data_IF_569992662495
#
_entry.id   IF_569992662495
#
_cell.length_a   1.000
_cell.length_b   1.000
_cell.length_c   1.000
_cell.angle_alpha   90.00
_cell.angle_beta   90.00
_cell.angle_gamma   90.00
#
_symmetry.space_group_name_H-M   'P 1'
#
loop_
_entity.id
_entity.type
_entity.pdbx_description
1 polymer ?
#
# COMPACT_ATOMS: atom_id res chain seq x y z
N UNK A 1 12.95 11.14 24.20
CA UNK A 1 11.62 12.24 23.95
C UNK A 1 11.04 10.93 22.79
N UNK A 2 9.67 10.83 23.25
CA UNK A 2 8.62 10.25 22.74
C UNK A 2 7.50 10.89 21.02
N UNK A 3 8.14 10.26 20.28
CA UNK A 3 7.66 10.93 18.99
C UNK A 3 5.84 11.64 19.42
N UNK A 4 5.94 12.32 18.69
CA UNK A 4 4.24 13.04 18.76
C UNK A 4 3.66 12.17 17.37
N UNK A 5 2.34 11.69 17.59
CA UNK A 5 1.73 11.17 16.60
C UNK A 5 0.87 12.37 15.97
N UNK A 6 0.48 11.90 14.16
CA UNK A 6 0.12 13.20 13.68
C UNK A 6 -0.87 12.44 12.20
N UNK A 7 -1.61 13.08 12.15
CA UNK A 7 -3.02 12.78 11.15
C UNK A 7 -1.87 11.87 10.19
N UNK A 8 -2.35 10.32 9.93
CA UNK A 8 -2.04 9.58 8.43
C UNK A 8 -0.81 8.82 9.24
N UNK A 9 -0.33 9.13 10.56
CA UNK A 9 0.59 8.10 11.48
C UNK A 9 0.05 7.05 11.55
N UNK A 10 0.30 5.57 11.72
CA UNK A 10 0.06 4.40 11.79
C UNK A 10 -0.87 3.47 13.25
N UNK A 11 -1.59 2.98 13.47
CA UNK A 11 -2.18 2.32 14.14
C UNK A 11 -2.55 0.41 13.93
N UNK A 12 -1.95 -0.09 14.60
CA UNK A 12 -1.99 -1.24 14.70
C UNK A 12 -2.74 -1.97 15.84
N UNK A 13 -4.03 -2.26 15.07
CA UNK A 13 -5.62 -2.63 16.05
C UNK A 13 -5.38 -4.34 15.91
N UNK A 14 -5.75 -4.83 17.08
CA UNK A 14 -5.77 -6.23 16.92
C UNK A 14 -6.67 -6.94 16.73
N UNK A 15 -7.73 -6.30 16.84
CA UNK A 15 -9.44 -7.25 16.37
C UNK A 15 -9.14 -7.80 14.62
N UNK A 16 -9.60 -8.61 14.44
CA UNK A 16 -9.22 -9.54 13.11
C UNK A 16 -10.29 -8.37 12.22
N UNK A 17 -9.50 -8.23 10.93
CA UNK A 17 -10.05 -7.36 9.63
C UNK A 17 -9.52 -5.88 10.11
N UNK A 18 -9.17 -5.70 10.63
CA UNK A 18 -8.66 -3.87 10.83
C UNK A 18 -7.72 -3.74 11.06
N UNK A 19 -6.79 -4.33 11.15
CA UNK A 19 -5.25 -4.44 10.40
C UNK A 19 -4.06 -3.04 10.87
N UNK A 20 -3.54 -3.05 10.24
CA UNK A 20 -2.99 -1.12 10.06
C UNK A 20 -3.89 -0.19 9.56
N UNK A 21 -4.20 0.82 10.23
CA UNK A 21 -5.16 1.83 9.40
C UNK A 21 -4.16 3.32 10.28
N UNK A 22 -4.35 4.34 9.61
CA UNK A 22 -4.11 5.38 9.58
C UNK A 22 -4.66 6.50 10.66
N UNK A 23 -3.79 7.28 11.04
CA UNK A 23 -5.26 8.05 12.04
C UNK A 23 -5.73 9.12 10.86
N UNK A 24 -7.20 9.12 11.16
CA UNK A 24 -7.99 9.99 9.84
C UNK A 24 -8.62 11.38 10.77
N UNK A 25 -8.69 11.60 12.06
CA UNK A 25 -8.96 12.64 12.37
C UNK A 25 -7.53 13.72 13.50
N UNK A 26 -7.35 14.40 13.56
CA UNK A 26 -6.61 15.32 13.89
C UNK A 26 -6.52 16.51 14.58
N UNK A 27 -5.81 17.58 14.97
CA UNK A 27 -6.08 19.04 14.88
C UNK A 27 -6.62 19.89 13.61
N UNK A 28 -7.17 20.51 13.77
CA UNK A 28 -7.68 21.57 12.31
C UNK A 28 -6.70 22.50 12.01
N UNK A 29 -5.70 22.90 13.09
CA UNK A 29 -5.30 24.30 12.80
C UNK A 29 -3.18 23.50 13.40
N UNK A 30 -3.29 22.89 14.57
CA UNK A 30 -1.68 22.50 14.77
C UNK A 30 -1.21 21.64 13.83
N UNK A 31 0.23 21.90 13.24
CA UNK A 31 0.43 20.74 12.31
C UNK A 31 2.17 20.61 12.91
N UNK A 32 2.09 19.48 13.11
CA UNK A 32 3.68 18.84 13.09
C UNK A 32 4.27 18.15 11.94
N UNK A 33 5.27 18.98 11.33
CA UNK A 33 6.07 18.10 10.06
C UNK A 33 5.08 18.47 9.20
N UNK A 34 3.97 19.57 8.94
CA UNK A 34 3.13 19.77 7.99
C UNK A 34 2.16 19.17 8.15
N UNK A 35 1.71 17.91 8.58
CA UNK A 35 0.90 17.26 9.08
C UNK A 35 -0.13 17.36 10.10
N UNK A 36 -1.34 17.47 10.32
CA UNK A 36 -1.85 17.79 11.57
C UNK A 36 -1.73 17.11 12.17
N UNK A 37 -1.80 17.66 13.59
CA UNK A 37 -1.32 16.96 15.29
C UNK A 37 -2.36 16.50 15.51
N UNK A 38 -2.04 14.71 16.31
CA UNK A 38 -2.89 14.17 16.93
C UNK A 38 -3.10 14.15 17.78
N UNK A 39 -3.88 13.92 18.92
CA UNK A 39 -4.40 13.89 20.09
C UNK A 39 -5.41 12.57 20.84
N UNK A 40 -5.78 12.69 22.25
CA UNK A 40 -6.68 11.75 22.78
C UNK A 40 -8.24 12.01 22.33
N UNK A 41 -8.77 11.30 21.99
CA UNK A 41 -9.98 11.38 21.41
C UNK A 41 -10.12 11.61 19.61
N UNK A 42 -8.80 11.87 19.15
CA UNK A 42 -8.82 11.53 17.37
C UNK A 42 -9.13 10.12 16.97
N UNK A 43 -9.80 9.74 16.01
CA UNK A 43 -10.01 8.47 15.09
C UNK A 43 -8.70 7.96 14.10
N UNK A 44 -9.07 6.76 14.30
CA UNK A 44 -8.11 6.01 13.45
C UNK A 44 -9.13 5.17 12.22
N UNK A 45 -8.61 4.79 11.19
CA UNK A 45 -9.15 4.65 9.96
C UNK A 45 -9.88 3.04 10.53
N UNK A 46 -9.70 2.38 11.52
CA UNK A 46 -10.93 1.16 11.65
C UNK A 46 -11.29 1.81 12.69
N UNK A 47 -11.43 2.86 12.93
CA UNK A 47 -12.93 3.23 13.92
C UNK A 47 -12.58 3.61 15.66
N UNK A 48 -11.01 3.37 15.99
CA UNK A 48 -10.12 2.97 17.38
C UNK A 48 -10.32 4.74 17.08
N UNK A 49 -10.59 5.10 18.72
CA UNK A 49 -10.70 6.52 19.24
C UNK A 49 -9.33 6.14 20.59
N UNK A 50 -8.01 7.38 20.12
CA UNK A 50 -6.92 7.28 21.05
C UNK A 50 -7.71 7.66 22.14
N UNK A 51 -7.06 6.81 23.78
CA UNK A 51 -7.18 7.12 24.42
C UNK A 51 -6.05 7.31 25.46
N UNK A 52 -4.85 7.81 25.01
CA UNK A 52 -3.89 7.78 25.63
C UNK A 52 -2.88 9.09 25.17
N UNK A 53 -2.36 9.73 26.34
CA UNK A 53 -1.52 11.23 25.74
C UNK A 53 -0.85 11.58 26.70
N UNK A 54 -0.06 12.80 26.59
CA UNK A 54 0.34 13.49 27.61
C UNK A 54 -0.55 14.60 28.18
N UNK A 55 -1.35 14.77 29.69
CA UNK A 55 -1.63 15.72 29.71
C UNK A 55 -1.03 17.33 29.96
N UNK A 56 0.21 17.37 30.05
CA UNK A 56 1.04 18.41 30.44
C UNK A 56 1.19 18.79 28.80
N UNK A 57 1.01 18.36 27.74
CA UNK A 57 1.18 19.00 26.41
C UNK A 57 0.01 18.95 25.59
N UNK A 58 -0.72 19.79 25.41
CA UNK A 58 -2.02 20.22 25.28
C UNK A 58 -1.77 20.87 23.73
N UNK A 59 -2.87 20.29 22.68
CA UNK A 59 -3.18 20.64 21.38
C UNK A 59 -4.24 20.49 21.06
N UNK A 60 -5.13 22.35 21.35
CA UNK A 60 -6.62 22.46 21.03
C UNK A 60 -7.28 21.77 22.15
N UNK A 61 -6.57 22.51 23.58
CA UNK A 61 -7.54 21.68 24.79
C UNK A 61 -7.39 20.46 24.85
N UNK A 62 -6.76 19.53 23.93
CA UNK A 62 -7.00 18.03 24.12
C UNK A 62 -5.20 17.59 24.49
N UNK A 63 -4.94 16.45 25.42
CA UNK A 63 -3.74 15.86 25.33
C UNK A 63 -3.04 15.11 24.06
N UNK A 64 -1.86 16.36 23.82
CA UNK A 64 -1.09 15.22 22.73
C UNK A 64 -0.99 13.51 22.52
N UNK A 65 -1.14 13.41 21.78
CA UNK A 65 -1.08 11.46 21.36
C UNK A 65 0.34 11.42 21.03
N UNK A 66 1.34 10.30 21.27
CA UNK A 66 2.06 10.07 20.99
C UNK A 66 2.43 8.82 20.76
N UNK A 67 3.91 8.09 19.79
CA UNK A 67 3.77 6.87 19.10
C UNK A 67 3.97 6.12 20.51
N UNK A 68 3.26 5.33 20.61
CA UNK A 68 2.93 4.04 21.73
C UNK A 68 1.43 4.02 22.54
N UNK A 69 0.73 5.24 22.52
CA UNK A 69 -0.59 5.72 22.52
C UNK A 69 -1.31 4.39 22.31
N UNK A 70 -2.11 3.53 23.16
CA UNK A 70 -3.29 2.95 23.34
C UNK A 70 -4.73 3.36 22.53
N UNK A 71 -5.50 2.49 22.18
CA UNK A 71 -6.29 3.24 21.89
C UNK A 71 -8.07 2.20 21.92
N UNK A 72 -8.88 2.34 21.78
CA UNK A 72 -10.14 1.98 22.40
C UNK A 72 -10.61 0.39 21.68
N UNK A 73 -10.08 0.13 21.00
CA UNK A 73 -9.96 -1.27 20.64
C UNK A 73 -9.19 -2.02 20.91
N UNK A 74 -8.03 -1.90 21.84
CA UNK A 74 -6.87 -2.26 22.58
C UNK A 74 -6.04 -2.18 21.71
N UNK A 75 -5.81 -2.06 20.31
CA UNK A 75 -4.73 -1.58 19.95
C UNK A 75 -3.73 -0.08 20.14
N UNK A 76 -2.51 -0.05 18.83
CA UNK A 76 -1.72 1.38 19.55
C UNK A 76 -1.26 1.95 18.54
N UNK A 77 -0.88 3.21 18.46
CA UNK A 77 -0.37 4.08 17.78
C UNK A 77 1.04 3.56 17.07
N UNK A 78 1.66 3.16 16.07
CA UNK A 78 3.00 2.86 15.81
C UNK A 78 3.37 3.44 15.12
N UNK A 79 3.43 5.03 14.65
CA UNK A 79 4.36 5.64 13.82
C UNK A 79 4.14 7.07 14.42
N UNK A 80 4.88 7.85 13.98
CA UNK A 80 5.45 9.18 14.48
C UNK A 80 6.15 10.18 13.89
N UNK A 81 6.59 11.27 14.13
CA UNK A 81 7.30 12.16 13.87
C UNK A 81 8.63 12.29 14.23
N UNK A 82 9.23 12.43 13.42
CA UNK A 82 11.29 12.00 13.25
C UNK A 82 11.58 12.66 14.23
N UNK A 83 11.22 14.01 14.19
CA UNK A 83 11.95 15.17 15.13
C UNK A 83 11.26 15.91 16.09
N UNK A 84 10.04 15.99 16.18
CA UNK A 84 8.91 16.16 17.00
C UNK A 84 8.14 15.39 18.13
N UNK A 85 8.58 15.88 19.45
CA UNK A 85 7.87 14.95 20.46
C UNK A 85 7.83 15.49 22.23
N UNK A 86 7.71 14.94 22.56
CA UNK A 86 7.51 15.49 24.50
C UNK A 86 7.32 13.60 25.00
N UNK A 87 6.82 14.62 26.59
CA UNK A 87 7.15 13.36 27.23
C UNK A 87 8.37 13.00 28.45
N UNK A 88 8.53 11.62 29.19
CA UNK A 88 9.49 11.69 30.03
C UNK A 88 10.86 11.68 30.16
N UNK A 89 11.22 11.91 28.95
CA UNK A 89 12.45 11.96 28.83
C UNK A 89 13.30 13.69 29.04
N UNK A 90 12.06 14.92 29.07
CA UNK A 90 12.81 16.03 29.34
C UNK A 90 12.60 16.54 30.97
N UNK A 91 12.81 15.63 31.44
CA UNK A 91 12.91 15.55 33.25
C UNK A 91 11.48 15.48 33.91
N UNK A 92 11.29 15.56 34.73
CA UNK A 92 10.06 15.12 36.05
C UNK A 92 8.96 16.01 35.99
N UNK A 93 9.43 17.09 35.30
CA UNK A 93 7.97 18.34 34.80
C UNK A 93 6.77 17.77 34.17
N UNK A 94 7.30 17.26 32.75
CA UNK A 94 6.22 16.38 31.51
C UNK A 94 5.41 15.29 32.60
N UNK A 95 5.52 14.50 33.44
CA UNK A 95 4.43 13.59 34.19
C UNK A 95 4.02 12.27 33.42
N UNK A 96 3.73 11.02 33.54
CA UNK A 96 3.18 10.28 32.85
C UNK A 96 2.38 10.44 31.45
N UNK A 97 2.28 9.96 30.36
CA UNK A 97 0.44 9.78 29.99
C UNK A 97 -0.56 9.02 30.78
N UNK A 98 -1.21 9.75 30.40
CA UNK A 98 -2.53 9.12 30.88
C UNK A 98 -3.59 8.56 30.17
N UNK A 99 -4.02 7.26 30.40
CA UNK A 99 -5.54 6.56 29.90
C UNK A 99 -6.47 6.87 29.98
N UNK A 100 -6.89 7.66 29.38
CA UNK A 100 -8.05 8.39 29.69
C UNK A 100 -9.42 7.52 29.64
N UNK A 101 -9.06 6.36 29.13
CA UNK A 101 -10.49 5.74 29.22
C UNK A 101 -10.95 4.80 30.44
N UNK A 102 -9.68 4.85 31.18
CA UNK A 102 -10.03 4.28 32.23
C UNK A 102 -10.52 5.93 33.48
N UNK A 103 -10.79 6.75 33.07
CA UNK A 103 -11.31 7.90 33.55
C UNK A 103 -12.99 8.51 33.07
N UNK A 104 -13.52 7.32 31.54
CA UNK A 104 -14.39 7.24 31.32
C UNK A 104 -14.97 8.12 30.60
N UNK A 105 -13.34 8.54 29.43
CA UNK A 105 -13.63 9.58 28.03
C UNK A 105 -14.57 9.24 27.22
N UNK A 106 -15.10 7.58 26.79
CA UNK A 106 -15.13 7.00 25.76
C UNK A 106 -17.26 6.86 26.57
N UNK A 107 -17.94 6.92 25.47
CA UNK A 107 -19.30 6.74 25.74
C UNK A 107 -20.08 5.35 25.45
N UNK A 108 -20.76 4.96 25.79
CA UNK A 108 -21.49 3.59 25.21
C UNK A 108 -21.20 3.49 24.08
N UNK A 109 -21.23 4.22 23.41
CA UNK A 109 -21.13 3.66 21.85
C UNK A 109 -20.21 3.82 21.52
N UNK A 110 -18.55 4.08 22.16
CA UNK A 110 -17.23 3.64 21.78
C UNK A 110 -16.84 5.25 21.68
N UNK A 111 -18.05 6.23 21.32
CA UNK A 111 -16.91 7.79 20.61
C UNK A 111 -16.51 8.54 21.98
N UNK A 112 -15.79 9.31 21.56
CA UNK A 112 -15.40 10.55 22.57
C UNK A 112 -16.61 11.50 23.13
N UNK A 113 -16.25 11.29 24.77
CA UNK A 113 -17.27 12.32 25.65
C UNK A 113 -16.15 13.37 25.48
N UNK A 114 -16.46 14.52 24.79
CA UNK A 114 -15.77 15.75 24.66
C UNK A 114 -16.08 16.44 25.46
N UNK A 115 -17.14 17.07 26.33
CA UNK A 115 -17.62 17.51 28.16
C UNK A 115 -16.55 16.85 29.16
N UNK A 116 -16.60 15.71 29.06
CA UNK A 116 -15.55 14.25 30.40
C UNK A 116 -14.56 14.69 30.26
N UNK A 117 -13.84 14.70 29.06
CA UNK A 117 -12.61 15.43 28.18
C UNK A 117 -12.15 16.77 28.91
N UNK A 118 -13.10 17.21 28.85
CA UNK A 118 -12.71 18.65 28.97
C UNK A 118 -12.61 19.53 30.50
N UNK A 119 -13.24 18.27 31.18
CA UNK A 119 -13.64 18.38 32.37
C UNK A 119 -12.28 17.73 33.23
N UNK A 120 -11.87 16.63 32.71
CA UNK A 120 -10.73 15.96 33.41
C UNK A 120 -9.06 16.56 32.94
N UNK A 121 -9.47 17.58 31.78
CA UNK A 121 -8.52 18.87 31.80
C UNK A 121 -8.32 19.69 32.65
N UNK A 122 -9.34 20.43 33.24
CA UNK A 122 -9.18 21.36 34.32
C UNK A 122 -9.27 20.74 35.90
N UNK A 123 -9.00 19.79 35.70
CA UNK A 123 -9.24 19.09 37.04
C UNK A 123 -7.57 19.11 37.71
N UNK A 124 -7.70 19.62 38.90
CA UNK A 124 -6.02 20.31 39.48
C UNK A 124 -5.60 18.90 39.79
N UNK A 125 -6.95 17.68 40.34
CA UNK A 125 -6.56 16.75 40.72
C UNK A 125 -6.03 15.68 39.80
N UNK A 126 -6.19 15.91 37.84
CA UNK A 126 -6.32 14.74 37.36
C UNK A 126 -5.35 13.43 37.75
N UNK A 127 -3.94 14.08 37.78
CA UNK A 127 -3.09 13.13 38.39
C UNK A 127 -2.89 12.16 39.69
N UNK A 128 -3.57 12.62 40.80
CA UNK A 128 -4.05 12.05 41.94
C UNK A 128 -5.02 10.96 41.14
N UNK A 129 -6.26 11.09 40.59
CA UNK A 129 -7.24 10.68 39.90
C UNK A 129 -6.71 9.37 39.11
N UNK A 130 -5.79 9.73 37.88
CA UNK A 130 -5.29 9.04 37.28
C UNK A 130 -4.45 8.08 37.99
N UNK A 131 -3.89 7.74 38.87
CA UNK A 131 -2.80 7.35 39.48
C UNK A 131 -4.28 5.95 40.28
N UNK A 132 -5.07 7.08 41.26
CA UNK A 132 -6.05 6.17 41.87
C UNK A 132 -6.96 4.76 40.76
N UNK A 133 -6.62 5.34 39.51
CA UNK A 133 -8.08 4.73 38.49
C UNK A 133 -7.17 3.51 38.16
N UNK A 134 -5.54 3.29 38.24
CA UNK A 134 -4.35 2.70 37.91
C UNK A 134 -4.43 3.13 36.12
N UNK A 135 -4.98 4.39 35.92
CA UNK A 135 -4.54 5.31 34.71
C UNK A 135 -3.33 5.88 34.05
N UNK A 136 -2.33 5.66 35.20
CA UNK A 136 -0.89 6.45 34.73
C UNK A 136 -0.34 5.18 33.62
N UNK A 137 -0.57 5.70 32.25
CA UNK A 137 0.40 4.65 31.50
C UNK A 137 1.67 5.39 31.51
N UNK A 138 2.44 4.50 32.22
CA UNK A 138 4.31 4.94 31.48
C UNK A 138 4.29 5.30 30.14
N UNK A 139 4.51 6.39 29.65
CA UNK A 139 5.35 6.58 28.49
C UNK A 139 6.17 4.94 28.56
N UNK A 140 6.03 4.29 27.24
CA UNK A 140 7.00 3.06 26.55
C UNK A 140 8.39 4.46 26.45
N UNK A 141 9.13 4.40 27.85
CA UNK A 141 10.59 4.91 27.66
C UNK A 141 11.34 4.32 26.40
N UNK A 142 12.14 4.72 25.92
CA UNK A 142 12.95 4.33 24.99
C UNK A 142 13.93 3.31 25.72
N UNK A 143 13.28 2.30 26.78
CA UNK A 143 13.73 1.15 27.00
C UNK A 143 13.25 0.42 25.67
N UNK A 144 14.37 0.14 24.60
CA UNK A 144 14.44 -1.37 24.40
C UNK A 144 14.38 -1.98 25.77
N UNK A 145 12.58 -1.99 25.69
CA UNK A 145 12.33 -3.53 25.85
C UNK A 145 12.61 -4.69 24.39
N UNK A 146 13.26 -4.77 24.13
CA UNK A 146 13.51 -5.74 23.75
C UNK A 146 12.31 -6.61 24.05
N UNK A 147 11.53 -6.36 23.19
CA UNK A 147 10.29 -7.62 23.35
C UNK A 147 11.08 -8.60 22.28
N UNK A 148 11.14 -9.81 23.22
CA UNK A 148 11.74 -11.18 23.25
C UNK A 148 12.78 -11.07 21.82
N UNK A 149 13.93 -10.74 22.47
CA UNK A 149 14.30 -10.54 20.47
C UNK A 149 14.52 -11.73 20.18
N UNK A 150 13.63 -12.10 19.19
CA UNK A 150 13.78 -13.26 18.63
C UNK A 150 15.09 -13.33 18.05
N UNK A 151 15.68 -14.62 18.06
CA UNK A 151 16.81 -15.26 17.79
C UNK A 151 17.18 -15.36 16.56
N UNK A 152 16.30 -14.88 15.49
CA UNK A 152 16.47 -14.68 14.06
C UNK A 152 17.70 -13.59 13.90
N UNK A 153 18.61 -14.07 13.13
CA UNK A 153 19.72 -12.60 12.63
C UNK A 153 19.04 -11.70 11.84
N UNK A 154 19.54 -10.07 12.09
CA UNK A 154 19.13 -9.35 11.49
C UNK A 154 20.00 -9.72 10.08
N UNK A 155 19.12 -10.04 9.36
CA UNK A 155 19.20 -10.38 7.70
C UNK A 155 19.37 -9.57 6.44
N UNK A 156 18.14 -8.01 7.03
CA UNK A 156 18.04 -7.01 6.41
C UNK A 156 19.06 -6.62 5.41
N UNK A 157 20.36 -6.23 6.31
CA UNK A 157 21.65 -6.16 4.87
C UNK A 157 21.72 -6.48 4.02
N UNK A 158 21.92 -7.84 3.94
CA UNK A 158 22.06 -9.26 3.01
C UNK A 158 20.91 -8.86 1.68
N UNK A 159 20.01 -9.44 2.66
CA UNK A 159 18.50 -9.16 1.74
C UNK A 159 17.83 -7.98 0.60
N UNK A 160 18.60 -6.60 1.08
CA UNK A 160 18.01 -5.49 0.75
C UNK A 160 19.18 -5.41 -0.45
N UNK A 161 20.71 -5.69 -0.21
CA UNK A 161 21.53 -6.08 -1.23
C UNK A 161 20.82 -6.91 -2.04
N UNK A 162 20.72 -7.85 -2.45
CA UNK A 162 20.01 -8.98 -2.69
C UNK A 162 19.29 -8.39 -3.81
N UNK A 163 18.05 -7.65 -3.13
CA UNK A 163 16.59 -7.12 -3.58
C UNK A 163 17.27 -5.90 -4.53
N UNK A 164 18.34 -5.50 -4.11
CA UNK A 164 18.70 -3.68 -5.34
C UNK A 164 19.92 -4.71 -6.30
N UNK A 165 20.33 -5.55 -6.25
CA UNK A 165 21.19 -6.27 -7.29
C UNK A 165 20.26 -6.57 -8.62
N UNK A 166 19.22 -7.15 -7.81
CA UNK A 166 18.27 -7.86 -8.78
C UNK A 166 17.36 -6.76 -9.52
N UNK A 167 16.99 -5.53 -8.95
CA UNK A 167 16.63 -4.25 -9.52
C UNK A 167 17.56 -3.93 -10.23
N UNK A 168 19.11 -3.39 -10.37
CA UNK A 168 19.68 -3.25 -10.99
C UNK A 168 20.51 -3.92 -11.84
N UNK A 169 20.04 -5.30 -12.05
CA UNK A 169 20.18 -6.00 -13.16
C UNK A 169 18.80 -5.69 -14.16
N UNK A 170 17.92 -6.24 -13.61
CA UNK A 170 16.56 -6.41 -14.27
C UNK A 170 16.54 -5.06 -14.84
N UNK A 171 16.55 -3.71 -14.68
CA UNK A 171 16.46 -2.28 -15.25
C UNK A 171 16.82 -2.22 -16.24
N UNK A 172 18.02 -2.98 -16.60
CA UNK A 172 18.67 -3.49 -17.93
C UNK A 172 18.07 -4.53 -19.18
N UNK A 173 17.30 -4.87 -18.25
CA UNK A 173 16.72 -6.25 -19.13
C UNK A 173 16.17 -5.71 -20.28
N UNK A 174 16.34 -6.32 -21.42
CA UNK A 174 15.25 -6.55 -23.10
C UNK A 174 14.17 -6.48 -22.68
N UNK A 175 13.27 -6.92 -21.79
CA UNK A 175 12.06 -7.03 -21.24
C UNK A 175 11.52 -5.64 -20.75
N UNK A 176 12.13 -4.96 -19.99
CA UNK A 176 12.10 -3.49 -19.62
C UNK A 176 12.30 -2.71 -20.59
N UNK A 177 13.02 -2.75 -21.27
CA UNK A 177 12.91 -2.16 -22.82
C UNK A 177 11.90 -1.88 -23.63
N UNK A 178 11.29 -3.00 -23.64
CA UNK A 178 10.55 -3.58 -24.36
C UNK A 178 9.09 -3.25 -24.30
N UNK A 179 8.67 -3.15 -22.35
CA UNK A 179 8.04 -2.65 -22.03
C UNK A 179 7.55 -1.31 -22.63
N UNK A 180 8.80 -0.41 -21.79
CA UNK A 180 8.66 1.00 -22.18
C UNK A 180 8.08 1.23 -23.84
N UNK A 181 8.93 0.90 -24.63
CA UNK A 181 8.20 0.94 -25.98
C UNK A 181 7.12 0.75 -26.15
N UNK A 182 6.10 -0.10 -24.88
CA UNK A 182 5.01 -0.56 -25.52
C UNK A 182 4.10 0.52 -24.71
N UNK A 183 4.60 1.03 -23.73
CA UNK A 183 3.77 1.92 -22.45
C UNK A 183 4.08 3.31 -22.75
N UNK A 184 5.04 3.70 -23.66
CA UNK A 184 5.34 5.05 -24.08
C UNK A 184 4.36 5.43 -25.11
N UNK A 185 3.49 4.82 -25.55
CA UNK A 185 3.02 5.20 -27.18
C UNK A 185 1.92 6.85 -26.49
N UNK A 186 2.40 7.43 -26.93
CA UNK A 186 1.36 8.92 -27.10
C UNK A 186 0.50 9.05 -28.16
N UNK A 187 -0.71 8.55 -27.43
CA UNK A 187 -2.22 8.49 -27.82
C UNK A 187 -2.58 9.90 -28.89
N UNK A 188 -2.63 10.33 -27.64
CA UNK A 188 -2.84 11.96 -28.08
C UNK A 188 -2.13 12.62 -29.67
N UNK A 189 -0.75 12.54 -29.23
CA UNK A 189 -0.02 12.81 -30.36
C UNK A 189 -0.30 11.69 -31.53
N UNK A 190 -0.18 10.49 -31.51
CA UNK A 190 -0.69 10.00 -32.59
C UNK A 190 -2.20 10.02 -33.06
N UNK A 191 -3.03 10.41 -32.61
CA UNK A 191 -4.53 11.01 -32.40
C UNK A 191 -4.51 12.41 -33.51
N UNK A 192 -3.61 13.14 -32.77
CA UNK A 192 -3.34 14.08 -33.98
C UNK A 192 -2.86 14.19 -35.14
N UNK A 193 -2.15 12.92 -35.58
CA UNK A 193 -1.28 12.72 -36.66
C UNK A 193 -2.71 11.83 -37.47
N UNK A 194 -3.66 11.12 -36.70
CA UNK A 194 -4.77 10.16 -37.34
C UNK A 194 -5.65 11.22 -37.98
N UNK A 195 -6.11 12.06 -36.97
CA UNK A 195 -7.09 13.20 -37.64
C UNK A 195 -6.53 14.05 -38.81
N UNK A 196 -5.27 13.82 -39.34
CA UNK A 196 -4.78 14.81 -40.10
C UNK A 196 -4.87 13.78 -41.41
N UNK A 197 -5.04 12.59 -41.44
CA UNK A 197 -4.89 11.40 -42.54
C UNK A 197 -6.33 11.91 -43.50
N UNK A 198 -6.04 11.67 -44.79
CA UNK A 198 -7.01 11.78 -45.44
C UNK A 198 -8.23 10.86 -45.23
N UNK A 199 -9.78 11.73 -45.79
CA UNK A 199 -10.83 10.28 -44.82
C UNK A 199 -10.99 8.89 -44.73
N UNK A 200 -10.25 8.04 -46.20
CA UNK A 200 -10.28 6.82 -46.86
C UNK A 200 -9.33 6.19 -45.67
N UNK A 201 -8.18 6.75 -45.12
CA UNK A 201 -6.89 6.69 -44.13
C UNK A 201 -7.71 6.17 -42.98
N UNK A 202 -8.03 7.09 -42.44
CA UNK A 202 -8.97 7.09 -41.20
C UNK A 202 -10.30 6.28 -40.99
N UNK A 203 -10.72 5.41 -42.49
CA UNK A 203 -11.63 4.32 -42.02
C UNK A 203 -10.73 2.79 -42.06
N UNK A 204 -10.53 2.56 -40.35
CA UNK A 204 -10.90 1.12 -39.97
C UNK A 204 -10.38 0.96 -38.73
N UNK A 205 -11.02 0.22 -38.02
CA UNK A 205 -10.56 0.00 -36.46
C UNK A 205 -9.42 -0.31 -36.10
N UNK A 206 -8.76 -0.62 -36.99
CA UNK A 206 -6.78 -1.38 -36.48
C UNK A 206 -6.00 0.04 -36.98
N UNK A 207 -6.17 1.06 -36.91
CA UNK A 207 -5.34 1.86 -37.21
C UNK A 207 -5.70 3.24 -36.51
N UNK A 208 -6.62 3.19 -35.62
CA UNK A 208 -6.83 3.91 -34.54
C UNK A 208 -6.26 4.00 -33.62
N UNK A 209 -5.58 4.92 -33.29
CA UNK A 209 -4.52 4.91 -31.45
C UNK A 209 -5.16 4.61 -30.47
N UNK A 210 -6.69 4.76 -30.38
CA UNK A 210 -6.98 4.01 -29.32
C UNK A 210 -6.80 2.85 -28.73
N UNK A 211 -7.21 2.08 -29.85
CA UNK A 211 -7.17 0.76 -30.42
C UNK A 211 -5.80 0.24 -30.13
N UNK A 212 -4.81 0.84 -30.81
CA UNK A 212 -3.38 0.71 -30.81
C UNK A 212 -2.81 0.52 -28.89
N UNK A 213 -3.58 2.05 -29.17
CA UNK A 213 -2.95 1.82 -27.12
C UNK A 213 -3.40 0.62 -26.31
N UNK A 214 -4.71 0.32 -26.25
CA UNK A 214 -5.44 -0.80 -26.02
C UNK A 214 -4.41 -1.85 -26.11
N UNK A 215 -3.99 -2.03 -27.46
CA UNK A 215 -3.36 -3.29 -27.91
C UNK A 215 -1.95 -3.39 -27.13
N UNK A 216 -1.25 -2.39 -27.02
CA UNK A 216 -0.36 -1.90 -26.31
C UNK A 216 0.04 -2.52 -25.22
N UNK A 217 -0.97 -1.96 -24.36
CA UNK A 217 -1.16 -2.27 -23.18
C UNK A 217 -1.39 -3.34 -22.49
N UNK A 218 -2.19 -4.15 -23.36
CA UNK A 218 -2.69 -5.40 -23.17
C UNK A 218 -1.18 -6.44 -23.55
N UNK A 219 -0.48 -6.49 -24.41
CA UNK A 219 0.89 -7.11 -24.77
C UNK A 219 1.66 -6.68 -23.73
N UNK A 220 1.44 -5.40 -22.87
CA UNK A 220 2.70 -5.12 -21.91
C UNK A 220 2.50 -5.81 -20.80
N UNK A 221 0.98 -5.87 -20.20
CA UNK A 221 0.20 -7.09 -19.32
C UNK A 221 1.14 -8.31 -19.37
N UNK A 222 0.83 -8.86 -20.57
CA UNK A 222 1.05 -10.77 -20.39
C UNK A 222 2.36 -10.50 -20.35
N UNK A 223 3.27 -9.49 -21.39
CA UNK A 223 4.91 -9.63 -21.00
C UNK A 223 5.17 -9.76 -19.62
N UNK A 224 4.45 -8.52 -18.55
CA UNK A 224 4.74 -8.56 -17.31
C UNK A 224 4.68 -9.66 -16.60
N UNK A 225 3.37 -10.01 -16.48
CA UNK A 225 2.44 -11.80 -16.32
C UNK A 225 3.38 -12.69 -16.21
N UNK A 226 4.42 -12.96 -17.12
CA UNK A 226 5.49 -13.80 -17.80
C UNK A 226 6.36 -13.70 -17.23
N UNK A 227 7.07 -12.79 -16.59
CA UNK A 227 8.36 -12.40 -15.78
C UNK A 227 7.85 -12.73 -14.50
N UNK A 228 7.31 -11.63 -13.93
CA UNK A 228 6.46 -11.82 -12.42
C UNK A 228 5.51 -12.91 -11.38
N UNK A 229 5.11 -13.57 -12.79
CA UNK A 229 3.83 -14.76 -12.30
C UNK A 229 4.96 -16.02 -11.51
N UNK A 230 3.83 -16.58 -10.67
CA UNK A 230 4.38 -17.57 -9.85
C UNK A 230 5.56 -19.02 -10.91
N UNK A 231 6.69 -18.99 -10.07
CA UNK A 231 7.89 -19.78 -10.65
C UNK A 231 8.62 -19.19 -11.57
N UNK A 232 7.92 -17.82 -12.49
CA UNK A 232 8.57 -17.35 -12.91
C UNK A 232 10.25 -16.49 -12.97
N UNK A 233 10.33 -15.90 -13.86
CA UNK A 233 11.94 -15.35 -13.60
C UNK A 233 12.21 -14.67 -12.55
N UNK A 234 11.12 -13.59 -12.49
CA UNK A 234 11.14 -12.23 -11.72
C UNK A 234 10.46 -12.94 -10.25
N UNK A 235 9.73 -14.44 -10.21
CA UNK A 235 9.38 -14.21 -8.79
C UNK A 235 10.37 -14.90 -7.54
N UNK A 236 10.36 -13.75 -7.02
CA UNK A 236 11.65 -13.95 -6.09
C UNK A 236 11.62 -14.53 -4.53
N UNK A 237 9.91 -14.71 -4.33
CA UNK A 237 9.54 -15.06 -3.25
C UNK A 237 10.17 -17.08 -3.07
N UNK A 238 10.17 -17.98 -4.05
CA UNK A 238 11.05 -18.94 -3.44
C UNK A 238 12.49 -19.07 -3.68
N UNK A 239 13.48 -17.66 -4.21
CA UNK A 239 14.69 -17.76 -4.22
C UNK A 239 14.62 -16.87 -2.83
N UNK A 240 14.10 -15.96 -2.90
CA UNK A 240 14.22 -15.61 -0.77
C UNK A 240 14.31 -16.41 -0.10
N UNK A 241 13.07 -17.37 0.29
CA UNK A 241 12.77 -18.27 1.25
C UNK A 241 14.08 -19.42 0.95
N UNK A 242 14.43 -19.44 -0.46
CA UNK A 242 15.97 -20.64 -0.54
C UNK A 242 17.10 -20.01 0.13
N UNK A 243 17.28 -18.64 -0.09
CA UNK A 243 18.51 -18.24 0.57
C UNK A 243 18.91 -17.87 1.94
N UNK A 244 17.81 -17.62 2.78
CA UNK A 244 17.52 -17.39 4.03
C UNK A 244 17.00 -18.10 4.60
N UNK A 245 17.27 -19.48 5.01
CA UNK A 245 16.90 -20.79 5.55
C UNK A 245 15.17 -21.06 5.49
N UNK A 246 14.47 -21.23 4.44
CA UNK A 246 13.30 -20.81 4.79
C UNK A 246 12.49 -20.30 5.28
N UNK A 247 13.32 -18.59 5.65
CA UNK A 247 12.38 -18.15 6.65
C UNK A 247 11.53 -17.05 5.86
N UNK A 248 10.25 -17.11 6.56
CA UNK A 248 9.33 -16.49 6.06
C UNK A 248 9.48 -15.28 6.28
N UNK A 249 9.56 -14.64 7.62
CA UNK A 249 9.85 -13.77 8.24
C UNK A 249 11.13 -12.49 8.43
N UNK A 250 11.88 -11.66 7.65
CA UNK A 250 13.17 -11.09 8.06
C UNK A 250 12.61 -9.86 9.08
N UNK A 251 13.59 -10.02 10.21
CA UNK A 251 13.81 -9.15 10.84
C UNK A 251 14.83 -7.64 10.76
N UNK A 252 14.38 -6.52 11.21
CA UNK A 252 14.59 -5.19 10.98
C UNK A 252 14.45 -4.57 12.42
N UNK A 253 15.36 -4.55 13.33
CA UNK A 253 15.64 -3.59 14.30
C UNK A 253 14.01 -4.68 15.34
N UNK A 254 13.17 -3.64 15.56
CA UNK A 254 11.93 -4.50 16.19
C UNK A 254 11.04 -4.93 15.28
N UNK A 255 11.32 -4.91 13.59
CA UNK A 255 9.77 -5.18 12.92
C UNK A 255 10.11 -6.41 12.41
N UNK A 256 9.16 -7.42 11.98
CA UNK A 256 9.62 -8.03 10.97
C UNK A 256 8.55 -8.20 10.10
N UNK A 257 9.31 -7.99 8.88
CA UNK A 257 8.73 -8.21 7.62
C UNK A 257 8.01 -9.45 6.64
N UNK A 258 7.07 -9.77 6.65
CA UNK A 258 6.73 -11.18 5.42
C UNK A 258 7.72 -10.90 4.26
N UNK A 259 8.04 -12.22 3.72
CA UNK A 259 9.20 -12.38 2.79
C UNK A 259 9.09 -11.84 1.43
N UNK A 260 7.15 -11.78 1.27
CA UNK A 260 6.63 -11.17 -0.09
C UNK A 260 6.89 -9.65 -0.52
N UNK A 261 7.03 -9.14 0.55
CA UNK A 261 7.43 -7.49 0.43
C UNK A 261 8.14 -7.54 -0.34
N UNK A 262 9.27 -7.78 -0.48
CA UNK A 262 10.73 -8.04 -1.29
C UNK A 262 10.65 -7.66 -2.86
N UNK A 263 9.76 -9.04 -3.29
CA UNK A 263 8.94 -9.33 -4.59
C UNK A 263 7.90 -8.11 -4.70
N UNK A 264 7.04 -7.61 -4.13
CA UNK A 264 6.46 -6.42 -4.32
C UNK A 264 7.09 -5.08 -4.41
N UNK A 265 7.84 -4.95 -3.25
CA UNK A 265 9.10 -3.42 -3.75
C UNK A 265 9.94 -3.74 -5.12
N UNK A 266 10.53 -5.07 -5.27
CA UNK A 266 10.75 -5.20 -6.87
C UNK A 266 9.85 -4.96 -8.00
N UNK A 267 8.55 -5.39 -8.16
CA UNK A 267 8.01 -5.28 -8.67
C UNK A 267 7.10 -3.87 -9.37
N UNK A 268 7.24 -2.96 -8.09
CA UNK A 268 6.63 -1.57 -7.81
C UNK A 268 8.08 -0.60 -8.86
N UNK A 269 9.34 -0.75 -8.53
CA UNK A 269 10.74 -0.60 -8.93
C UNK A 269 10.50 -0.20 -10.42
N UNK A 270 10.35 -1.79 -11.09
CA UNK A 270 10.87 -2.25 -12.14
C UNK A 270 9.15 -1.71 -13.09
N UNK A 271 8.11 -2.04 -12.37
CA UNK A 271 6.68 -1.49 -13.26
C UNK A 271 6.65 -0.31 -13.67
N UNK A 272 7.32 0.79 -12.41
CA UNK A 272 7.56 2.12 -12.21
C UNK A 272 8.27 2.45 -13.58
N UNK A 273 9.62 1.77 -13.90
CA UNK A 273 11.16 1.94 -14.40
C UNK A 273 10.25 1.79 -16.09
N UNK A 274 9.26 -0.02 -16.20
CA UNK A 274 9.06 0.00 -17.33
C UNK A 274 7.95 1.17 -18.21
N UNK A 275 7.34 2.22 -17.26
CA UNK A 275 6.38 2.90 -17.60
C UNK A 275 4.89 2.34 -17.09
N UNK A 276 4.54 2.12 -16.51
CA UNK A 276 3.48 1.39 -15.87
C UNK A 276 2.71 2.88 -14.89
N UNK A 277 1.59 2.52 -14.93
CA UNK A 277 1.09 3.52 -13.84
C UNK A 277 0.65 3.23 -12.35
N UNK A 278 1.42 3.58 -10.82
CA UNK A 278 0.66 3.41 -10.00
C UNK A 278 -0.58 2.80 -9.90
N UNK A 279 -1.60 2.75 -10.38
CA UNK A 279 -2.54 2.36 -9.98
C UNK A 279 -2.83 0.87 -10.25
N UNK A 280 -2.03 0.80 -11.77
CA UNK A 280 -1.80 -0.38 -12.50
C UNK A 280 -1.09 -1.54 -11.49
N UNK A 281 0.09 -0.82 -11.03
CA UNK A 281 0.80 -2.18 -10.21
C UNK A 281 -0.13 -2.20 -8.84
N UNK A 282 -1.00 -1.35 -8.28
CA UNK A 282 -1.08 -1.81 -7.39
C UNK A 282 -2.38 -2.27 -7.86
N UNK A 283 -3.21 -2.77 -8.92
CA UNK A 283 -4.37 -3.07 -9.32
C UNK A 283 -3.73 -5.04 -9.57
N UNK A 284 -3.13 -5.59 -8.97
CA UNK A 284 -2.85 -7.03 -9.02
C UNK A 284 -3.64 -7.82 -9.27
N UNK A 285 -4.95 -7.58 -9.20
CA UNK A 285 -6.28 -8.82 -9.82
C UNK A 285 -6.71 -8.01 -11.07
N UNK A 286 -6.47 -6.63 -11.20
CA UNK A 286 -6.78 -6.33 -12.87
C UNK A 286 -5.39 -6.94 -14.13
N UNK A 287 -4.58 -7.26 -13.41
CA UNK A 287 -3.13 -7.36 -14.33
C UNK A 287 -3.32 -8.88 -14.20
N UNK A 288 -3.72 -9.99 -13.18
CA UNK A 288 -3.89 -11.41 -13.52
C UNK A 288 -5.02 -11.41 -14.57
N UNK A 289 -6.42 -10.88 -14.32
CA UNK A 289 -7.85 -11.03 -15.53
C UNK A 289 -7.16 -10.55 -16.66
N UNK A 290 -6.38 -9.71 -16.98
CA UNK A 290 -5.95 -8.84 -18.41
C UNK A 290 -4.67 -10.31 -19.14
N UNK A 291 -4.11 -10.32 -18.18
CA UNK A 291 -2.91 -11.51 -18.71
C UNK A 291 -3.46 -12.55 -19.01
N UNK A 292 -4.70 -13.13 -18.33
CA UNK A 292 -5.54 -14.89 -18.47
C UNK A 292 -6.11 -14.79 -19.58
N UNK A 293 -6.81 -13.42 -19.97
CA UNK A 293 -7.73 -13.71 -20.87
C UNK A 293 -7.16 -13.24 -22.26
N UNK A 294 -5.84 -12.33 -22.17
CA UNK A 294 -5.10 -12.35 -23.34
C UNK A 294 -4.21 -13.87 -23.64
N UNK A 295 -3.82 -14.26 -22.67
CA UNK A 295 -3.06 -15.75 -22.67
C UNK A 295 -4.41 -16.88 -23.71
N UNK A 296 -5.46 -16.84 -23.14
CA UNK A 296 -6.69 -17.84 -23.65
C UNK A 296 -6.99 -17.55 -25.11
N UNK A 297 -7.04 -16.17 -25.42
CA UNK A 297 -6.99 -15.48 -26.91
C UNK A 297 -5.78 -15.96 -28.04
N UNK A 298 -4.37 -15.97 -26.85
CA UNK A 298 -3.32 -16.38 -28.02
C UNK A 298 -3.64 -17.84 -28.14
N UNK A 299 -3.75 -19.01 -27.33
CA UNK A 299 -3.89 -19.94 -27.35
C UNK A 299 -4.69 -20.57 -28.21
N UNK A 300 -5.70 -20.44 -27.99
CA UNK A 300 -7.01 -19.95 -28.96
C UNK A 300 -6.49 -19.63 -30.55
N UNK A 301 -6.17 -18.58 -30.96
CA UNK A 301 -5.75 -18.43 -31.90
C UNK A 301 -4.59 -19.42 -32.68
N UNK A 302 -3.59 -19.54 -32.01
CA UNK A 302 -2.54 -21.15 -31.91
C UNK A 302 -3.12 -21.98 -32.25
N UNK A 303 -4.25 -22.87 -31.62
CA UNK A 303 -5.18 -23.71 -32.20
C UNK A 303 -5.89 -23.90 -33.10
N UNK A 304 -6.15 -22.92 -34.23
CA UNK A 304 -6.57 -22.70 -35.13
C UNK A 304 -5.72 -23.05 -36.28
N UNK A 305 -5.63 -24.35 -36.92
CA UNK A 305 -4.67 -24.77 -38.00
C UNK A 305 -5.12 -23.91 -39.11
N UNK A 306 -3.93 -23.11 -39.87
CA UNK A 306 -4.37 -22.69 -41.03
C UNK A 306 -5.34 -23.26 -42.20
N UNK A 307 -6.63 -22.54 -42.41
CA UNK A 307 -6.85 -23.38 -43.58
C UNK A 307 -6.01 -23.26 -44.88
N UNK A 308 -5.84 -24.03 -45.61
CA UNK A 308 -5.81 -24.04 -46.64
C UNK A 308 -6.36 -23.36 -47.91
N UNK A 309 -5.77 -22.48 -48.84
CA UNK A 309 -6.91 -21.53 -49.70
C UNK A 309 -7.26 -22.92 -49.92
N UNK A 310 -8.83 -23.31 -51.04
CA UNK A 310 -9.27 -24.09 -51.14
C UNK A 310 -9.09 -23.85 -52.48
N UNK A 311 -8.27 -24.94 -53.49
CA UNK A 311 -7.77 -24.41 -54.92
C UNK A 311 -9.41 -24.32 -56.01
N UNK A 312 -8.97 -23.81 -56.21
CA UNK A 312 -10.33 -23.30 -57.42
C UNK A 312 -9.80 -24.17 -58.60
N UNK A 313 -11.35 -25.04 -58.45
CA UNK A 313 -11.67 -26.49 -59.55
C UNK A 313 -12.28 -25.61 -60.28
N UNK A 314 -11.69 -25.47 -62.06
CA UNK A 314 -12.47 -24.61 -63.02
C UNK A 314 -13.86 -26.06 -63.76
N UNK A 315 -14.70 -26.47 -63.20
CA UNK A 315 -15.86 -26.97 -64.13
C UNK A 315 -17.24 -27.19 -63.50
N UNK A 316 -17.75 -26.68 -62.72
CA UNK A 316 -19.09 -26.80 -62.04
C UNK A 316 -20.53 -25.36 -62.49
N UNK A 317 -21.15 -25.58 -63.61
CA UNK A 317 -21.92 -24.61 -63.80
C UNK A 317 -23.22 -24.61 -62.50
N UNK A 318 -23.94 -23.48 -62.36
CA UNK A 318 -24.24 -23.15 -61.08
C UNK A 318 -25.69 -23.43 -61.22
N UNK A 319 -26.56 -24.49 -60.23
CA UNK A 319 -28.11 -25.00 -60.33
C UNK A 319 -28.77 -23.57 -59.87
N UNK A 320 -29.85 -23.44 -60.63
CA UNK A 320 -30.69 -22.68 -60.40
C UNK A 320 -31.56 -22.98 -59.37
N UNK A 321 -32.15 -21.38 -59.03
CA UNK A 321 -32.96 -21.33 -58.71
C UNK A 321 -33.77 -22.18 -56.83
N UNK A 322 -33.97 -21.45 -55.96
CA UNK A 322 -35.48 -21.17 -55.15
C UNK A 322 -35.81 -20.29 -53.96
N UNK A 323 -36.79 -20.06 -54.07
CA UNK A 323 -37.74 -18.76 -54.01
C UNK A 323 -37.72 -17.85 -52.45
N UNK A 324 -38.29 -16.32 -52.83
CA UNK A 324 -38.53 -15.88 -51.86
C UNK A 324 -39.97 -16.34 -50.89
N UNK A 325 -39.80 -16.37 -49.72
CA UNK A 325 -40.58 -15.90 -48.70
C UNK A 325 -40.16 -15.32 -47.52
#
# INVERSE_FOLDING_TARGET
MIPSGRQGDMHLCPLPGHGCTPIVTASSDTLINGMSAARVGDMCGCGAVIVTGFPSIFINGRPMAHLGSPTSHGGTIISGSPDVGGGSDFGDAAGPAIDFSRLGILRKDGTLDEPKLNQLMNDPGLQENAKAAEALFPPATSNTAIAPACNHPDQMEELTRYIADEMNRNLLHPTVQKLKQLLNYDTAEETRKWMELPWYAQMGAHNNPQTIAASNTAAAMVIWAEKVGQNREWDHKPKILAKFNNDSRHKQGRYAYYYDIWSNIHYGYIGMAAGFSEAVLLDGAGLEQIASETLGKIRTIGQHPLREPMGYEPGMTPPTEYPLA
#
